data_IF_256978538124
#
_entry.id   IF_256978538124
#
_cell.length_a   1.000
_cell.length_b   1.000
_cell.length_c   1.000
_cell.angle_alpha   90.00
_cell.angle_beta   90.00
_cell.angle_gamma   90.00
#
_symmetry.space_group_name_H-M   'P 1'
#
loop_
_entity.id
_entity.type
_entity.pdbx_description
1 polymer ?
#
# COMPACT_ATOMS: atom_id res chain seq x y z
N UNK A 1 10.94 16.37 14.01
CA UNK A 1 10.70 16.74 14.91
C UNK A 1 9.66 16.18 15.87
N UNK A 2 9.70 15.36 16.58
CA UNK A 2 8.80 14.03 17.60
C UNK A 2 7.46 15.35 17.42
N UNK A 3 6.21 14.62 17.20
CA UNK A 3 4.98 15.29 16.83
C UNK A 3 4.96 15.77 17.95
N UNK A 4 4.32 14.99 19.51
CA UNK A 4 4.26 14.86 21.14
C UNK A 4 5.36 14.95 21.81
N UNK A 5 5.64 16.18 22.10
CA UNK A 5 6.95 16.66 23.42
C UNK A 5 6.14 15.74 24.50
N UNK A 6 5.08 16.28 25.00
CA UNK A 6 4.63 15.64 26.13
C UNK A 6 2.98 15.31 25.93
N UNK A 7 2.65 14.04 25.99
CA UNK A 7 1.46 13.41 26.24
C UNK A 7 0.52 13.88 26.89
N UNK A 8 0.40 15.29 27.30
CA UNK A 8 -0.54 15.85 28.18
C UNK A 8 -2.15 16.15 27.77
N UNK A 9 -2.96 15.69 28.38
CA UNK A 9 -4.15 15.99 27.20
C UNK A 9 -5.00 17.11 27.19
N UNK A 10 -4.06 17.91 26.67
CA UNK A 10 -4.23 19.30 26.38
C UNK A 10 -5.48 19.70 25.33
N UNK A 11 -6.40 20.84 24.99
CA UNK A 11 -6.59 21.33 24.03
C UNK A 11 -5.44 21.37 22.61
N UNK A 12 -4.84 21.58 23.13
CA UNK A 12 -3.47 21.98 21.39
C UNK A 12 -3.18 20.13 21.41
N UNK A 13 -2.78 19.75 22.34
CA UNK A 13 -2.93 17.98 21.99
C UNK A 13 -4.34 17.37 21.19
N UNK A 14 -5.49 18.01 21.00
CA UNK A 14 -6.27 17.29 20.99
C UNK A 14 -6.27 17.82 19.41
N UNK A 15 -6.40 19.29 18.75
CA UNK A 15 -6.13 19.95 17.71
C UNK A 15 -5.17 19.41 16.93
N UNK A 16 -4.14 18.80 17.64
CA UNK A 16 -3.02 18.01 16.80
C UNK A 16 -3.66 17.12 16.54
N UNK A 17 -4.32 16.11 16.84
CA UNK A 17 -4.91 14.41 16.53
C UNK A 17 -6.13 14.36 15.67
N UNK A 18 -6.82 15.08 15.96
CA UNK A 18 -7.93 15.94 14.53
C UNK A 18 -7.39 16.47 13.64
N UNK A 19 -6.61 16.61 13.39
CA UNK A 19 -5.49 17.10 12.34
C UNK A 19 -4.58 15.82 11.49
N UNK A 20 -3.84 14.97 12.69
CA UNK A 20 -3.37 13.67 12.17
C UNK A 20 -4.73 13.13 11.37
N UNK A 21 -5.80 12.91 12.11
CA UNK A 21 -6.87 11.86 11.81
C UNK A 21 -7.37 12.25 10.05
N UNK A 22 -8.08 13.74 10.31
CA UNK A 22 -8.20 14.61 8.74
C UNK A 22 -6.67 14.32 7.60
N UNK A 23 -5.73 14.38 8.23
CA UNK A 23 -5.21 13.81 7.21
C UNK A 23 -5.08 12.56 6.69
N UNK A 24 -5.18 11.75 7.68
CA UNK A 24 -4.83 10.19 7.53
C UNK A 24 -6.45 9.66 6.44
N UNK A 25 -7.61 10.36 6.65
CA UNK A 25 -8.47 10.33 6.14
C UNK A 25 -9.03 10.86 4.88
N UNK A 26 -7.64 12.35 4.13
CA UNK A 26 -7.65 12.91 3.25
C UNK A 26 -6.45 11.75 2.28
N UNK A 27 -5.72 10.28 3.08
CA UNK A 27 -4.37 10.04 2.20
C UNK A 27 -5.41 8.76 1.88
N UNK A 28 -6.38 8.01 2.72
CA UNK A 28 -7.46 6.96 2.16
C UNK A 28 -7.55 7.23 1.22
N UNK A 29 -8.58 8.52 0.62
CA UNK A 29 -9.11 8.85 -0.28
C UNK A 29 -8.30 8.88 -1.64
N UNK A 30 -6.65 9.35 -1.79
CA UNK A 30 -5.95 9.34 -2.30
C UNK A 30 -5.31 8.16 -2.83
N UNK A 31 -5.05 7.28 -1.96
CA UNK A 31 -4.80 5.69 -1.64
C UNK A 31 -4.99 4.96 -2.29
N UNK A 32 -6.59 4.91 -2.49
CA UNK A 32 -8.01 4.43 -3.10
C UNK A 32 -7.65 4.60 -4.33
N UNK A 33 -7.83 5.93 -5.16
CA UNK A 33 -7.52 6.45 -6.03
C UNK A 33 -6.26 5.28 -7.03
N UNK A 34 -5.44 5.71 -6.52
CA UNK A 34 -3.86 5.24 -6.84
C UNK A 34 -4.07 3.91 -7.10
N UNK A 35 -4.70 3.00 -5.71
CA UNK A 35 -4.91 1.45 -6.07
C UNK A 35 -5.71 0.89 -7.33
N UNK A 36 -6.60 1.55 -7.58
CA UNK A 36 -7.78 1.67 -8.80
C UNK A 36 -6.62 1.82 -10.48
N UNK A 37 -6.24 3.03 -10.14
CA UNK A 37 -5.12 3.48 -10.76
C UNK A 37 -4.01 2.08 -11.12
N UNK A 38 -3.12 1.50 -10.26
CA UNK A 38 -2.84 0.23 -10.63
C UNK A 38 -3.11 -0.70 -10.83
N UNK A 39 -4.33 -1.21 -10.57
CA UNK A 39 -5.17 -2.84 -11.11
C UNK A 39 -5.42 -2.29 -11.96
N UNK A 40 -6.02 -1.21 -13.21
CA UNK A 40 -5.89 -0.93 -14.23
C UNK A 40 -4.94 -0.94 -15.28
N UNK A 41 -4.09 -0.44 -14.43
CA UNK A 41 -2.23 -0.93 -14.81
C UNK A 41 -2.31 -2.18 -15.08
N UNK A 42 -2.32 -3.00 -13.95
CA UNK A 42 -1.76 -5.26 -14.28
C UNK A 42 -2.68 -5.03 -14.94
N UNK A 43 -3.57 -4.69 -15.18
CA UNK A 43 -4.86 -5.31 -16.10
C UNK A 43 -4.21 -5.24 -17.67
N UNK A 44 -4.32 -3.90 -18.19
CA UNK A 44 -3.19 -4.13 -19.16
C UNK A 44 -2.32 -4.00 -19.65
N UNK A 45 -1.31 -4.61 -18.80
CA UNK A 45 0.07 -5.06 -18.94
C UNK A 45 -0.07 -6.39 -19.38
N UNK A 46 -1.19 -7.34 -18.37
CA UNK A 46 -1.33 -8.42 -18.33
C UNK A 46 -1.91 -8.98 -19.84
N UNK A 47 -3.26 -8.05 -20.51
CA UNK A 47 -3.66 -8.27 -22.16
C UNK A 47 -2.71 -7.78 -22.87
N UNK A 48 -1.08 -7.21 -22.49
CA UNK A 48 -0.03 -6.55 -23.53
C UNK A 48 0.65 -8.28 -23.69
N UNK A 49 0.84 -8.64 -22.28
CA UNK A 49 1.48 -9.82 -22.32
C UNK A 49 1.05 -10.92 -23.12
N UNK A 50 -0.60 -11.20 -22.66
CA UNK A 50 -1.08 -12.15 -23.41
C UNK A 50 -0.72 -11.83 -24.77
N UNK A 51 -0.92 -10.44 -25.40
CA UNK A 51 -1.19 -10.16 -26.85
C UNK A 51 0.02 -10.46 -27.48
N UNK A 52 1.42 -10.20 -26.71
CA UNK A 52 2.43 -10.51 -27.52
C UNK A 52 2.61 -11.77 -27.36
N UNK A 53 2.50 -13.03 -27.07
CA UNK A 53 2.15 -14.35 -27.10
C UNK A 53 1.19 -14.72 -27.91
N UNK A 54 0.19 -14.54 -27.72
CA UNK A 54 -0.66 -15.01 -29.12
C UNK A 54 -0.02 -14.46 -30.01
N UNK A 55 0.76 -13.56 -30.36
CA UNK A 55 1.03 -12.63 -31.92
C UNK A 55 2.27 -13.47 -32.17
N UNK A 56 3.24 -14.25 -30.95
CA UNK A 56 4.11 -15.50 -31.62
C UNK A 56 3.88 -16.39 -31.61
N UNK A 57 2.80 -16.88 -31.03
CA UNK A 57 1.94 -18.23 -31.52
C UNK A 57 1.35 -18.30 -32.96
N UNK A 58 0.75 -17.17 -33.31
CA UNK A 58 0.11 -17.27 -34.70
C UNK A 58 1.44 -16.77 -35.69
N UNK A 59 2.25 -15.99 -35.48
CA UNK A 59 4.24 -16.39 -36.10
C UNK A 59 4.52 -17.95 -35.99
N UNK A 60 4.61 -18.36 -35.16
CA UNK A 60 4.96 -19.83 -35.02
C UNK A 60 3.82 -20.28 -35.79
N UNK A 61 2.60 -20.63 -35.78
CA UNK A 61 1.92 -21.42 -36.97
C UNK A 61 1.55 -20.81 -38.48
N UNK A 62 2.16 -19.87 -38.39
CA UNK A 62 2.46 -19.25 -39.80
C UNK A 62 3.76 -19.83 -40.42
N UNK A 63 4.50 -19.58 -39.70
CA UNK A 63 6.45 -19.63 -39.72
C UNK A 63 6.32 -21.23 -40.62
N UNK A 64 5.66 -22.54 -39.73
CA UNK A 64 6.05 -23.77 -40.33
C UNK A 64 6.86 -24.41 -39.07
N UNK A 65 7.34 -25.70 -39.56
CA UNK A 65 8.67 -26.77 -39.26
C UNK A 65 10.07 -26.17 -39.47
N UNK A 66 11.28 -26.24 -38.74
CA UNK A 66 12.16 -26.23 -39.64
C UNK A 66 13.08 -26.55 -40.21
N UNK A 67 12.06 -27.61 -41.28
CA UNK A 67 13.13 -28.24 -41.70
C UNK A 67 11.80 -28.63 -43.21
N UNK A 68 10.59 -27.72 -42.83
CA UNK A 68 9.75 -27.76 -43.97
C UNK A 68 9.91 -26.70 -45.08
N UNK A 69 10.03 -27.30 -46.44
CA UNK A 69 10.74 -25.91 -48.05
C UNK A 69 9.75 -24.87 -48.12
N UNK A 70 8.07 -25.06 -47.85
CA UNK A 70 7.32 -24.17 -47.47
C UNK A 70 8.15 -22.67 -46.31
N UNK A 71 8.31 -23.57 -45.57
CA UNK A 71 8.83 -22.56 -43.91
C UNK A 71 10.04 -21.56 -44.41
N UNK A 72 10.73 -22.25 -44.91
CA UNK A 72 12.34 -21.76 -45.52
C UNK A 72 11.91 -20.55 -46.43
N UNK A 73 10.85 -21.02 -47.38
CA UNK A 73 10.82 -19.91 -48.86
C UNK A 73 9.97 -18.35 -48.45
N UNK A 74 9.30 -19.20 -47.45
CA UNK A 74 8.76 -17.65 -46.30
C UNK A 74 9.55 -16.90 -45.31
N UNK A 75 10.78 -17.26 -45.16
CA UNK A 75 11.55 -16.32 -44.16
C UNK A 75 11.63 -17.08 -42.83
N UNK A 76 10.84 -18.43 -42.74
CA UNK A 76 11.15 -19.40 -41.48
C UNK A 76 11.93 -19.07 -40.29
N UNK A 77 13.84 -19.23 -40.91
CA UNK A 77 14.41 -18.73 -39.65
C UNK A 77 14.41 -17.31 -38.98
N UNK A 78 14.07 -16.32 -39.92
CA UNK A 78 13.99 -14.77 -39.30
C UNK A 78 12.41 -14.92 -38.35
N UNK A 79 11.77 -15.22 -39.10
CA UNK A 79 10.46 -15.11 -38.01
C UNK A 79 10.63 -15.96 -36.78
N UNK A 80 11.23 -17.55 -36.91
CA UNK A 80 11.77 -17.72 -35.67
C UNK A 80 12.74 -17.22 -34.77
N UNK A 81 13.64 -16.36 -35.17
CA UNK A 81 14.04 -14.98 -34.42
C UNK A 81 13.33 -13.75 -33.96
N UNK A 82 11.87 -13.77 -34.97
CA UNK A 82 10.95 -12.52 -34.20
C UNK A 82 10.41 -12.90 -32.81
N UNK A 83 9.40 -14.53 -33.32
CA UNK A 83 8.96 -15.30 -32.07
C UNK A 83 9.22 -15.32 -30.75
N UNK A 84 10.93 -16.06 -31.08
CA UNK A 84 11.26 -15.58 -29.77
C UNK A 84 11.52 -14.23 -29.15
N UNK A 85 11.63 -13.35 -29.94
CA UNK A 85 11.98 -11.89 -28.90
C UNK A 85 10.60 -11.44 -29.03
N UNK A 86 9.28 -12.06 -29.32
CA UNK A 86 7.95 -11.43 -28.64
C UNK A 86 8.01 -12.02 -27.32
N UNK A 87 8.20 -13.70 -27.85
CA UNK A 87 8.19 -14.35 -26.34
C UNK A 87 8.84 -13.43 -24.76
N UNK A 88 10.20 -13.07 -25.37
CA UNK A 88 11.25 -12.19 -24.13
C UNK A 88 10.37 -11.46 -23.84
N UNK A 89 9.74 -10.54 -25.05
CA UNK A 89 9.29 -9.30 -24.59
C UNK A 89 7.98 -9.20 -23.47
N UNK A 90 7.23 -10.68 -23.94
CA UNK A 90 6.31 -10.74 -22.98
C UNK A 90 6.44 -11.01 -21.62
N UNK A 91 7.79 -12.12 -21.37
CA UNK A 91 8.41 -12.30 -20.14
C UNK A 91 8.94 -11.34 -19.22
N UNK A 92 9.56 -10.20 -19.95
CA UNK A 92 9.53 -8.56 -19.17
C UNK A 92 8.86 -8.35 -18.63
N UNK A 93 7.71 -7.80 -19.61
CA UNK A 93 6.19 -7.35 -19.60
C UNK A 93 5.50 -7.81 -18.16
N UNK A 94 5.41 -9.20 -18.06
CA UNK A 94 5.09 -10.05 -16.85
C UNK A 94 5.23 -9.75 -15.49
N UNK A 95 7.02 -9.43 -15.53
CA UNK A 95 8.03 -8.88 -14.73
C UNK A 95 7.77 -7.56 -13.99
N UNK A 96 7.56 -6.61 -15.02
CA UNK A 96 6.92 -5.23 -14.62
C UNK A 96 5.40 -5.56 -14.22
N UNK A 97 4.84 -6.42 -14.54
CA UNK A 97 3.25 -6.96 -13.55
C UNK A 97 3.23 -6.92 -12.38
N UNK A 98 4.05 -8.15 -12.40
CA UNK A 98 4.55 -8.83 -11.20
C UNK A 98 5.13 -7.35 -10.28
N UNK A 99 6.55 -6.50 -10.37
CA UNK A 99 6.80 -5.70 -10.08
C UNK A 99 5.63 -4.70 -8.94
N UNK A 100 5.00 -3.99 -10.11
CA UNK A 100 3.63 -3.75 -9.32
C UNK A 100 2.82 -3.96 -8.56
N UNK A 101 2.47 -5.56 -8.93
CA UNK A 101 1.17 -5.80 -7.87
C UNK A 101 1.99 -5.96 -6.58
N UNK A 102 3.25 -6.66 -6.30
CA UNK A 102 4.56 -6.87 -5.15
C UNK A 102 4.30 -5.62 -4.62
N UNK A 103 4.84 -4.97 -5.07
CA UNK A 103 5.64 -3.38 -4.57
C UNK A 103 4.88 -2.36 -4.26
N UNK A 104 3.62 -1.87 -5.02
CA UNK A 104 3.01 -1.08 -4.87
C UNK A 104 1.26 -1.07 -4.40
N UNK A 105 0.98 -2.26 -5.27
CA UNK A 105 -0.47 -2.56 -5.09
C UNK A 105 -0.80 -3.46 -3.68
N UNK A 106 0.21 -4.11 -3.22
CA UNK A 106 -0.01 -5.06 -2.26
C UNK A 106 0.31 -3.91 -0.55
N UNK A 107 1.61 -3.33 -0.85
CA UNK A 107 1.56 -1.90 -0.23
C UNK A 107 0.01 -1.60 0.12
N UNK A 108 -0.43 -0.60 -0.70
CA UNK A 108 -1.68 -0.16 -0.69
C UNK A 108 -2.66 -0.70 0.09
N UNK A 109 -2.58 -1.93 -0.50
CA UNK A 109 -4.01 -2.83 0.36
C UNK A 109 -3.63 -3.29 1.66
N UNK A 110 -2.52 -3.44 2.14
CA UNK A 110 -1.74 -3.62 3.49
C UNK A 110 -2.15 -2.19 4.02
N UNK A 111 -1.98 -0.96 3.43
CA UNK A 111 -2.28 0.26 4.29
C UNK A 111 -3.85 0.93 4.46
N UNK A 112 -4.58 0.44 2.97
CA UNK A 112 -6.10 0.66 3.26
C UNK A 112 -6.91 -0.35 4.56
N UNK A 113 -6.26 -1.53 4.48
CA UNK A 113 -7.63 -2.75 5.32
C UNK A 113 -6.54 -2.63 6.68
N UNK A 114 -5.31 -2.63 6.66
CA UNK A 114 -4.59 -3.10 8.29
C UNK A 114 -4.10 -1.44 8.81
N UNK A 115 -3.70 -0.59 8.41
CA UNK A 115 -2.99 0.61 9.23
C UNK A 115 -4.12 1.33 9.53
N UNK A 116 -4.93 2.17 7.88
CA UNK A 116 -6.22 2.40 8.63
C UNK A 116 -7.54 2.08 9.64
N UNK A 117 -7.74 0.85 9.05
CA UNK A 117 -8.44 0.34 9.94
C UNK A 117 -8.09 0.09 11.68
N UNK A 118 -6.84 -0.08 12.10
CA UNK A 118 -6.25 -0.50 13.67
C UNK A 118 -6.60 1.55 13.83
N UNK A 119 -5.94 2.40 13.12
CA UNK A 119 -6.33 3.54 13.59
C UNK A 119 -7.61 4.07 14.02
N UNK A 120 -8.48 3.58 13.04
CA UNK A 120 -10.12 3.50 13.66
C UNK A 120 -10.42 3.02 14.51
N UNK A 121 -10.05 1.94 14.91
CA UNK A 121 -10.49 1.13 16.28
C UNK A 121 -10.16 1.42 17.13
N UNK A 122 -8.27 2.41 16.96
CA UNK A 122 -7.91 2.56 18.37
C UNK A 122 -8.51 4.04 18.44
N UNK A 123 -8.95 4.40 17.35
CA UNK A 123 -9.99 5.85 17.90
C UNK A 123 -10.92 5.60 18.88
N UNK A 124 -12.17 4.38 18.04
CA UNK A 124 -13.41 4.13 18.94
C UNK A 124 -12.69 3.29 20.20
N UNK A 125 -11.49 2.73 20.39
CA UNK A 125 -11.33 2.79 21.93
C UNK A 125 -10.96 3.59 23.00
N UNK A 126 -10.29 4.79 22.42
CA UNK A 126 -10.44 6.05 22.91
C UNK A 126 -11.55 7.04 23.46
N UNK A 127 -11.93 6.97 22.37
CA UNK A 127 -13.81 7.34 22.54
C UNK A 127 -14.21 7.42 23.92
N UNK A 128 -14.39 5.79 23.48
CA UNK A 128 -14.64 5.03 24.99
C UNK A 128 -14.31 5.30 26.46
N UNK A 129 -12.91 5.11 26.49
CA UNK A 129 -12.15 5.14 27.54
C UNK A 129 -12.02 6.59 27.82
N UNK A 130 -12.07 7.80 27.01
CA UNK A 130 -12.22 8.93 27.56
C UNK A 130 -13.68 9.31 28.61
N UNK A 131 -14.71 8.64 27.48
CA UNK A 131 -16.10 8.97 28.26
C UNK A 131 -15.87 8.52 29.74
N UNK A 132 -15.32 6.99 29.83
CA UNK A 132 -15.62 5.99 31.33
C UNK A 132 -14.85 6.89 31.88
N UNK A 133 -13.63 7.46 31.86
CA UNK A 133 -12.66 8.36 32.52
C UNK A 133 -13.31 9.59 33.25
N UNK A 134 -14.39 10.33 32.59
CA UNK A 134 -15.10 11.20 32.75
C UNK A 134 -16.05 11.26 34.03
N UNK A 135 -16.35 9.63 33.42
CA UNK A 135 -17.66 9.30 34.13
C UNK A 135 -16.89 9.24 35.71
N UNK A 136 -15.97 8.60 36.21
CA UNK A 136 -15.25 8.32 37.04
C UNK A 136 -15.10 9.33 37.56
N UNK A 137 -14.31 10.21 37.35
CA UNK A 137 -13.99 11.88 37.41
C UNK A 137 -15.06 12.33 38.32
N UNK A 138 -16.08 12.10 37.58
CA UNK A 138 -17.14 13.20 38.22
C UNK A 138 -18.47 12.55 39.10
N UNK A 139 -17.98 11.13 38.97
CA UNK A 139 -18.63 10.37 40.70
C UNK A 139 -17.62 10.33 41.18
N UNK A 140 -16.43 10.75 41.44
CA UNK A 140 -15.11 11.08 42.45
C UNK A 140 -15.05 12.47 42.83
N UNK A 141 -15.34 13.45 42.44
CA UNK A 141 -15.44 14.59 42.68
C UNK A 141 -16.29 15.19 43.36
N UNK A 142 -17.97 14.36 43.14
CA UNK A 142 -19.16 14.41 43.71
C UNK A 142 -18.86 14.15 45.34
N UNK A 143 -18.26 13.37 45.54
CA UNK A 143 -17.53 13.16 46.99
C UNK A 143 -18.49 14.01 47.67
N UNK A 144 -19.17 13.79 48.67
CA UNK A 144 -19.44 14.55 50.14
C UNK A 144 -18.05 14.10 51.08
N UNK A 145 -17.88 15.39 52.14
CA UNK A 145 -17.23 14.97 53.25
C UNK A 145 -17.52 13.91 53.98
N UNK A 146 -18.29 13.62 54.55
CA UNK A 146 -18.86 12.33 55.38
C UNK A 146 -19.17 10.84 54.50
N UNK A 147 -18.84 10.76 52.91
CA UNK A 147 -18.96 9.61 52.42
C UNK A 147 -18.03 8.80 53.04
N UNK A 148 -18.61 7.76 53.14
CA UNK A 148 -17.71 6.26 54.00
C UNK A 148 -16.55 6.00 53.44
N UNK A 149 -15.24 5.71 53.74
CA UNK A 149 -14.09 5.63 53.72
C UNK A 149 -13.95 3.96 52.49
N UNK A 150 -14.92 3.64 52.88
CA UNK A 150 -15.22 2.31 51.72
C UNK A 150 -15.49 2.42 50.29
N UNK A 151 -16.54 3.39 50.26
CA UNK A 151 -16.89 4.09 49.40
C UNK A 151 -16.30 4.76 48.89
N UNK A 152 -15.04 5.42 49.27
CA UNK A 152 -14.38 6.48 48.58
C UNK A 152 -12.80 5.77 48.06
N UNK A 153 -12.80 4.80 48.67
CA UNK A 153 -11.48 3.30 48.17
C UNK A 153 -12.24 3.04 46.96
N UNK A 154 -12.87 2.61 47.04
CA UNK A 154 -13.71 2.00 45.52
C UNK A 154 -13.72 3.03 44.35
N UNK A 155 -14.37 4.70 44.59
CA UNK A 155 -14.07 5.33 43.48
C UNK A 155 -13.03 5.94 43.24
N UNK A 156 -11.95 5.97 43.75
CA UNK A 156 -10.37 6.30 43.98
C UNK A 156 -9.98 5.18 43.37
N UNK A 157 -10.37 3.93 43.36
CA UNK A 157 -9.74 2.56 42.60
C UNK A 157 -10.50 2.66 40.79
N UNK A 158 -11.66 2.74 41.00
CA UNK A 158 -12.28 2.98 39.79
C UNK A 158 -11.63 4.24 38.75
N UNK A 159 -11.68 5.33 39.37
CA UNK A 159 -11.15 6.57 38.98
C UNK A 159 -9.28 6.19 38.11
N UNK A 160 -8.72 5.66 39.33
CA UNK A 160 -7.24 5.22 38.58
C UNK A 160 -7.30 4.04 37.53
N UNK A 161 -7.88 3.20 37.71
CA UNK A 161 -7.96 2.02 36.47
C UNK A 161 -8.83 2.96 35.44
N UNK A 162 -9.48 3.78 35.31
CA UNK A 162 -10.34 4.17 34.35
C UNK A 162 -9.12 5.63 33.48
N UNK A 163 -8.37 5.84 34.72
CA UNK A 163 -7.49 6.85 33.89
C UNK A 163 -6.76 6.33 33.33
N UNK A 164 -6.00 4.87 33.64
CA UNK A 164 -5.19 4.10 33.01
C UNK A 164 -5.53 3.82 31.71
N UNK A 165 -6.69 2.80 31.67
CA UNK A 165 -7.32 2.24 30.11
C UNK A 165 -7.00 3.87 29.37
N UNK A 166 -7.50 5.14 29.28
CA UNK A 166 -7.67 5.93 28.97
C UNK A 166 -6.19 6.50 28.37
N UNK A 167 -5.41 6.47 29.24
CA UNK A 167 -4.06 6.97 29.17
C UNK A 167 -3.55 5.91 27.99
N UNK A 168 -3.30 4.38 27.89
CA UNK A 168 -3.24 3.45 27.39
C UNK A 168 -3.98 3.41 25.58
N UNK A 169 -5.13 3.94 26.09
CA UNK A 169 -5.76 3.96 24.69
C UNK A 169 -5.94 5.11 23.80
N UNK A 170 -5.19 6.17 24.51
CA UNK A 170 -4.55 7.73 24.22
C UNK A 170 -3.22 7.48 23.17
N UNK A 171 -2.41 6.83 23.86
CA UNK A 171 -1.05 6.19 23.45
C UNK A 171 -1.04 5.52 21.69
N UNK A 172 -1.91 4.22 22.07
CA UNK A 172 -2.16 3.62 21.02
C UNK A 172 -2.70 4.36 19.35
N UNK A 173 -3.82 5.22 20.00
CA UNK A 173 -4.52 6.32 18.92
C UNK A 173 -3.30 7.11 18.44
N UNK A 174 -2.48 7.84 19.29
CA UNK A 174 -1.21 8.37 18.54
C UNK A 174 -0.22 7.75 17.78
N UNK A 175 0.33 6.53 18.54
CA UNK A 175 1.14 5.38 17.59
C UNK A 175 0.56 5.01 16.57
N UNK A 176 -0.88 4.75 16.13
CA UNK A 176 -1.07 4.07 15.09
C UNK A 176 -1.21 5.08 14.04
N UNK A 177 -1.63 6.47 14.16
CA UNK A 177 -1.93 7.73 13.60
C UNK A 177 -0.20 8.13 13.05
N UNK A 178 0.47 8.41 14.31
CA UNK A 178 2.01 8.73 13.83
C UNK A 178 2.54 7.49 12.96
N UNK A 179 2.29 6.09 12.56
CA UNK A 179 2.68 5.36 11.98
C UNK A 179 2.27 5.48 10.45
N UNK A 180 0.83 5.75 10.67
CA UNK A 180 0.20 6.67 8.95
C UNK A 180 0.78 7.76 8.10
N UNK A 181 1.75 8.66 9.25
CA UNK A 181 2.15 10.01 8.88
C UNK A 181 3.70 9.61 8.64
N UNK A 182 4.33 8.32 9.11
CA UNK A 182 5.72 7.33 8.65
C UNK A 182 5.36 6.92 7.48
N UNK A 183 4.78 6.16 7.11
CA UNK A 183 4.09 5.49 5.33
C UNK A 183 4.08 6.80 4.69
N UNK A 184 2.68 7.94 5.46
CA UNK A 184 3.04 9.05 4.30
C UNK A 184 4.03 9.81 3.52
N UNK A 185 5.07 9.69 4.17
CA UNK A 185 6.30 10.49 4.24
C UNK A 185 7.58 9.70 3.91
N UNK A 186 7.38 8.32 3.87
CA UNK A 186 8.99 7.49 3.22
C UNK A 186 8.36 6.67 2.31
N UNK A 187 7.12 5.37 2.74
CA UNK A 187 6.75 4.64 2.41
C UNK A 187 6.43 4.53 0.48
N UNK A 188 5.73 5.86 0.73
CA UNK A 188 4.96 5.94 -1.03
C UNK A 188 6.04 6.04 -1.76
N UNK A 189 6.64 7.17 -1.56
CA UNK A 189 7.78 7.47 -2.67
C UNK A 189 8.79 6.31 -3.02
N UNK A 190 9.07 5.56 -1.98
CA UNK A 190 10.11 4.54 -2.16
C UNK A 190 9.44 3.40 -3.19
N UNK A 191 8.02 3.45 -2.65
CA UNK A 191 7.24 2.34 -3.49
C UNK A 191 7.19 2.77 -4.97
N UNK A 192 6.70 3.84 -5.24
CA UNK A 192 6.88 4.39 -6.58
C UNK A 192 7.56 5.00 -7.25
N UNK A 193 9.13 5.06 -6.57
CA UNK A 193 10.52 5.18 -7.22
C UNK A 193 10.84 3.73 -7.50
N UNK A 194 10.52 2.92 -6.50
CA UNK A 194 10.73 1.44 -7.25
C UNK A 194 10.53 0.97 -8.30
N UNK A 195 8.55 1.44 -8.89
CA UNK A 195 8.00 1.42 -9.64
C UNK A 195 8.72 1.87 -11.06
N UNK A 196 9.27 3.02 -10.70
CA UNK A 196 10.31 3.50 -11.81
C UNK A 196 11.36 3.05 -12.44
N UNK A 197 12.18 2.20 -11.32
CA UNK A 197 13.09 1.71 -12.02
C UNK A 197 13.06 0.42 -12.30
N UNK A 198 12.10 -0.19 -11.79
CA UNK A 198 11.57 -1.57 -12.68
C UNK A 198 11.26 -0.85 -14.00
N UNK A 199 10.31 -0.07 -14.58
CA UNK A 199 10.26 0.84 -16.00
C UNK A 199 11.51 1.19 -16.60
N UNK A 200 12.78 1.42 -16.08
CA UNK A 200 14.23 1.88 -16.45
C UNK A 200 14.28 0.32 -16.85
N UNK A 201 14.63 -0.89 -16.05
CA UNK A 201 14.79 -2.06 -16.59
C UNK A 201 14.20 -2.95 -17.53
N UNK A 202 12.71 -2.75 -17.40
CA UNK A 202 12.37 -2.93 -18.45
C UNK A 202 12.08 -2.47 -20.05
N UNK A 203 12.33 -0.87 -20.19
CA UNK A 203 12.76 -0.45 -20.96
C UNK A 203 14.08 -1.08 -22.03
N UNK A 204 15.14 -0.90 -20.93
CA UNK A 204 16.62 -1.22 -20.72
C UNK A 204 16.72 -2.64 -21.69
N UNK A 205 16.44 -4.12 -20.77
CA UNK A 205 15.57 -4.95 -21.39
C UNK A 205 14.98 -5.13 -22.90
N UNK A 206 14.08 -4.47 -23.27
CA UNK A 206 13.47 -4.72 -24.47
C UNK A 206 14.73 -3.66 -25.79
N UNK A 207 15.26 -2.58 -25.08
CA UNK A 207 16.53 -2.42 -25.75
C UNK A 207 17.36 -3.27 -26.36
N UNK A 208 18.06 -3.47 -25.35
CA UNK A 208 18.79 -5.17 -25.61
C UNK A 208 18.72 -6.06 -26.65
N UNK A 209 16.79 -6.84 -26.18
CA UNK A 209 16.87 -7.50 -26.64
C UNK A 209 16.58 -7.45 -28.50
N UNK A 210 16.18 -5.61 -28.54
CA UNK A 210 15.66 -5.57 -30.12
C UNK A 210 16.68 -5.03 -31.07
N UNK A 211 17.60 -4.75 -30.31
CA UNK A 211 19.09 -4.31 -31.03
C UNK A 211 20.02 -5.60 -31.44
N UNK A 212 19.96 -6.73 -31.05
CA UNK A 212 20.21 -7.88 -31.35
C UNK A 212 19.09 -9.07 -32.38
N UNK A 213 18.05 -7.91 -32.64
CA UNK A 213 17.20 -8.12 -33.62
C UNK A 213 16.84 -7.46 -35.09
N UNK A 214 17.44 -6.37 -34.94
CA UNK A 214 17.79 -5.46 -35.93
C UNK A 214 18.64 -5.50 -36.94
N UNK A 215 19.87 -6.53 -37.05
CA UNK A 215 20.24 -6.82 -38.34
C UNK A 215 19.15 -7.55 -39.12
N UNK A 216 18.16 -8.46 -38.51
CA UNK A 216 17.29 -8.79 -38.89
C UNK A 216 15.98 -8.28 -40.10
N UNK A 217 15.53 -6.97 -39.50
CA UNK A 217 14.60 -6.46 -39.29
C UNK A 217 14.60 -5.53 -40.75
N UNK A 218 16.25 -4.93 -40.99
CA UNK A 218 16.75 -4.73 -41.95
C UNK A 218 17.15 -5.52 -43.38
N UNK A 219 16.84 -6.91 -43.32
CA UNK A 219 17.59 -7.54 -44.80
C UNK A 219 17.17 -7.01 -46.13
#
# INVERSE_FOLDING_TARGET
MSAFIKLEDSPMFQKQLFSMEESAEELKDRCQRLYKGCKKFTEALGVACSGDSAFADALEAFGGGHDDPVSVSIGGPVISKFISAFRELATYKELLRSQVEHVLINRLTEFLTVDLHDAKESRRRFDKSIHAYDQAREKFVSLKKNTRDDIVAELEEDLQNSKSAFEKSRFNLVSALTNIEAKKKYEFLESISAIMDVHLRYFKLGFDLLSKIEPYVHQ
#
